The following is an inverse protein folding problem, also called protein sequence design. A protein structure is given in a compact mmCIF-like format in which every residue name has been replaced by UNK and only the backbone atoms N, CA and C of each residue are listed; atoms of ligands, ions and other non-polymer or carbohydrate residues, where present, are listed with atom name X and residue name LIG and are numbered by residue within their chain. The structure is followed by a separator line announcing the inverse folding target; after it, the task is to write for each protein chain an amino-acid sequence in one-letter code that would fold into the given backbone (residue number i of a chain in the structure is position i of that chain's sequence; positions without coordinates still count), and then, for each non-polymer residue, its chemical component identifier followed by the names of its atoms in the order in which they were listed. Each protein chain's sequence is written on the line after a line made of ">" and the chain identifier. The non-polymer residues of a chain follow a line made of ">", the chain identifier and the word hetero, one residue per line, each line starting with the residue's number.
data_IF_145105173251
#
_entry.id   IF_145105173251
#
_cell.length_a   1.000
_cell.length_b   1.000
_cell.length_c   1.000
_cell.angle_alpha   90.00
_cell.angle_beta   90.00
_cell.angle_gamma   90.00
#
_symmetry.space_group_name_H-M   'P 1'
#
loop_
_entity.id
_entity.type
_entity.pdbx_description
1 polymer ?
#
# COMPACT_ATOMS: atom_id res chain seq x y z
N UNK A 1 4.96 -16.44 -0.62
CA UNK A 1 4.80 -15.16 0.45
C UNK A 1 4.79 -13.83 -0.54
N UNK A 2 4.12 -12.60 -0.80
CA UNK A 2 4.45 -11.52 -1.33
C UNK A 2 4.26 -10.43 0.00
N UNK A 3 4.75 -9.21 -0.73
CA UNK A 3 4.49 -8.12 0.26
C UNK A 3 4.08 -7.03 -0.88
N UNK A 4 3.26 -6.41 -0.71
CA UNK A 4 1.46 -5.82 -1.48
C UNK A 4 1.94 -4.07 -1.20
N UNK A 5 3.06 -3.51 -0.03
CA UNK A 5 3.46 -2.59 0.06
C UNK A 5 4.91 -2.00 0.45
N UNK A 6 5.96 -1.98 -0.31
CA UNK A 6 7.31 -1.32 0.17
C UNK A 6 7.53 -0.01 -0.26
N UNK A 7 8.86 0.53 0.13
CA UNK A 7 9.35 1.35 -0.55
C UNK A 7 11.06 0.90 -0.91
N UNK A 8 11.32 0.31 -1.25
CA UNK A 8 12.58 -0.69 -1.38
C UNK A 8 13.61 0.66 -1.71
N UNK A 9 13.12 1.64 -2.48
CA UNK A 9 14.32 2.37 -3.13
C UNK A 9 14.86 3.64 -1.49
N UNK A 10 13.79 3.44 -0.69
CA UNK A 10 13.97 4.04 0.27
C UNK A 10 14.50 3.50 1.66
N UNK A 11 15.03 1.93 1.20
CA UNK A 11 15.64 0.98 2.43
C UNK A 11 17.33 1.45 2.45
N UNK A 12 17.68 1.33 3.42
CA UNK A 12 19.24 2.04 4.08
C UNK A 12 20.22 1.07 3.56
N UNK A 13 19.51 -0.39 3.18
CA UNK A 13 20.82 -1.18 2.45
C UNK A 13 20.84 -1.08 1.15
N UNK A 14 21.06 -1.69 0.18
CA UNK A 14 21.20 -1.69 -0.91
C UNK A 14 20.02 -3.04 -1.47
N UNK A 15 19.31 -2.55 -2.77
CA UNK A 15 18.30 -3.64 -3.25
C UNK A 15 18.60 -4.48 -3.25
N UNK A 16 19.79 -5.40 -4.03
CA UNK A 16 20.20 -6.26 -3.81
C UNK A 16 20.22 -7.27 -2.74
N UNK A 17 20.99 -6.75 -1.46
CA UNK A 17 20.47 -7.44 -0.17
C UNK A 17 19.58 -7.35 0.43
N UNK A 18 18.34 -6.63 0.45
CA UNK A 18 17.44 -6.37 0.89
C UNK A 18 16.47 -7.71 -0.07
N UNK A 19 16.71 -7.67 -1.32
CA UNK A 19 16.01 -8.57 -2.16
C UNK A 19 16.37 -9.80 -1.90
N UNK A 20 17.76 -10.15 -1.50
CA UNK A 20 18.38 -11.60 -1.23
C UNK A 20 17.68 -12.01 -0.15
N UNK A 21 17.53 -11.57 1.16
CA UNK A 21 16.46 -11.68 2.07
C UNK A 21 15.26 -11.60 2.58
N UNK A 22 15.14 -11.18 1.32
CA UNK A 22 13.47 -11.66 1.17
C UNK A 22 13.04 -12.59 0.44
N UNK A 23 13.89 -13.09 -0.39
CA UNK A 23 13.91 -14.19 -0.85
C UNK A 23 14.40 -15.69 -0.06
N UNK A 24 15.54 -15.41 0.72
CA UNK A 24 15.41 -16.08 2.02
C UNK A 24 14.16 -16.31 2.44
N UNK A 25 13.36 -15.67 3.18
CA UNK A 25 12.15 -15.52 4.31
C UNK A 25 10.85 -15.55 3.21
N UNK A 26 11.55 -16.19 1.60
CA UNK A 26 10.09 -16.99 0.96
C UNK A 26 9.06 -16.04 -0.04
N UNK A 27 9.70 -15.15 -0.08
CA UNK A 27 8.92 -13.55 -0.96
C UNK A 27 9.57 -14.10 -2.32
N UNK A 28 8.09 -13.98 -2.90
CA UNK A 28 8.44 -14.54 -4.71
C UNK A 28 7.79 -12.87 -5.15
N UNK A 29 7.14 -12.50 -4.64
CA UNK A 29 6.85 -11.29 -5.32
C UNK A 29 7.09 -9.65 -4.51
N UNK A 30 7.60 -8.75 -4.83
CA UNK A 30 6.91 -7.11 -4.11
C UNK A 30 7.05 -6.09 -4.87
N UNK A 31 5.62 -5.47 -4.36
CA UNK A 31 5.44 -4.10 -4.78
C UNK A 31 6.17 -3.00 -4.36
N UNK A 32 6.61 -2.10 -4.92
CA UNK A 32 8.03 -1.06 -4.68
C UNK A 32 6.45 -0.22 -5.29
N UNK A 33 7.05 0.67 -3.66
CA UNK A 33 5.74 1.70 -4.49
C UNK A 33 6.56 3.09 -4.22
N UNK A 34 6.75 3.88 -5.61
CA UNK A 34 7.12 5.69 -5.46
C UNK A 34 5.90 6.64 -4.94
N UNK A 35 6.86 7.97 -4.77
CA UNK A 35 6.07 9.18 -3.72
C UNK A 35 5.69 10.04 -4.46
N UNK A 36 7.12 10.27 -5.03
CA UNK A 36 7.06 11.79 -5.93
C UNK A 36 7.85 11.21 -7.54
N UNK A 37 7.64 12.56 -8.54
CA UNK A 37 8.49 11.93 -10.29
C UNK A 37 9.50 11.78 -9.80
N UNK A 38 10.57 11.87 -8.78
CA UNK A 38 12.24 11.24 -8.93
C UNK A 38 12.18 9.93 -8.22
N UNK A 39 11.50 10.01 -7.24
CA UNK A 39 11.34 8.57 -6.38
C UNK A 39 10.33 7.37 -7.59
N UNK A 40 9.49 7.78 -8.66
CA UNK A 40 9.11 6.75 -9.42
C UNK A 40 10.01 6.56 -10.26
N UNK A 41 10.60 7.08 -11.02
CA UNK A 41 12.07 6.69 -11.88
C UNK A 41 12.87 5.74 -11.24
N UNK A 42 13.22 6.12 -10.11
CA UNK A 42 14.39 5.16 -9.10
C UNK A 42 13.87 3.59 -8.81
N UNK A 43 12.14 3.80 -8.56
CA UNK A 43 11.42 3.32 -8.76
C UNK A 43 10.95 2.13 -10.24
N UNK A 44 11.35 2.79 -10.96
CA UNK A 44 11.38 2.45 -12.74
C UNK A 44 12.29 1.54 -12.67
N UNK A 45 13.80 1.75 -12.14
CA UNK A 45 15.11 1.64 -12.16
C UNK A 45 15.27 0.25 -11.84
N UNK A 46 14.69 0.43 -10.11
CA UNK A 46 14.79 -1.00 -9.23
C UNK A 46 14.29 -2.37 -10.11
N UNK A 47 12.57 -2.25 -11.00
CA UNK A 47 12.24 -3.34 -11.57
C UNK A 47 12.50 -3.50 -12.71
N UNK A 48 13.31 -3.06 -13.18
CA UNK A 48 13.92 -3.16 -14.67
C UNK A 48 15.22 -3.99 -14.15
N UNK A 49 15.84 -3.73 -13.11
CA UNK A 49 17.35 -4.29 -12.51
C UNK A 49 16.70 -5.86 -11.65
N UNK A 50 15.68 -6.29 -11.14
CA UNK A 50 14.79 -7.32 -10.21
C UNK A 50 13.62 -7.47 -10.76
N UNK A 51 13.53 -9.04 -11.28
CA UNK A 51 12.37 -9.92 -11.54
C UNK A 51 11.45 -10.03 -11.05
N UNK A 52 11.44 -10.21 -9.67
CA UNK A 52 10.54 -10.32 -8.15
C UNK A 52 10.03 -8.70 -7.90
N UNK A 53 10.24 -7.81 -8.58
CA UNK A 53 9.53 -6.18 -8.00
C UNK A 53 8.63 -5.46 -9.26
N UNK A 54 7.90 -5.03 -8.27
CA UNK A 54 6.81 -4.69 -9.33
C UNK A 54 6.50 -3.28 -8.73
N UNK A 55 5.83 -2.30 -9.94
CA UNK A 55 5.92 -0.67 -9.29
C UNK A 55 4.82 -0.41 -9.33
N UNK A 56 4.39 0.44 -7.91
CA UNK A 56 3.38 1.19 -8.40
C UNK A 56 3.90 2.26 -8.48
N UNK A 57 3.04 4.02 -9.19
CA UNK A 57 3.61 5.12 -9.23
C UNK A 57 2.73 6.20 -8.96
N UNK A 58 2.65 7.16 -8.40
CA UNK A 58 1.99 8.47 -7.93
C UNK A 58 3.04 8.95 -7.25
N UNK A 59 2.18 10.03 -6.84
CA UNK A 59 2.39 11.48 -5.65
C UNK A 59 1.76 11.00 -4.35
N UNK A 60 2.35 11.13 -3.41
CA UNK A 60 2.16 11.01 -2.14
C UNK A 60 1.54 11.90 -1.36
N UNK A 61 0.23 12.14 -0.65
CA UNK A 61 -0.28 13.36 -0.29
C UNK A 61 1.08 14.48 0.46
N UNK A 62 1.87 13.92 1.17
CA UNK A 62 2.71 14.97 1.94
C UNK A 62 3.18 15.98 0.71
N UNK A 63 3.72 14.84 -0.41
CA UNK A 63 4.59 15.78 -1.77
C UNK A 63 3.79 16.22 -2.56
N UNK A 64 2.06 16.70 -2.40
CA UNK A 64 0.93 16.66 -3.28
C UNK A 64 1.26 18.24 -3.99
N UNK A 65 1.78 19.66 -3.10
CA UNK A 65 1.91 20.60 -3.54
C UNK A 65 2.53 20.95 -4.77
N UNK A 66 2.12 21.77 -5.46
CA UNK A 66 2.52 21.24 -7.01
C UNK A 66 2.01 20.42 -7.82
N UNK A 67 1.26 20.40 -7.70
CA UNK A 67 0.90 18.23 -8.50
C UNK A 67 -0.02 19.61 -9.91
N UNK A 68 0.64 19.04 -10.96
CA UNK A 68 -0.17 19.53 -12.06
C UNK A 68 -0.38 18.67 -13.13
N UNK A 69 -0.75 19.33 -14.71
CA UNK A 69 -0.65 18.25 -15.76
C UNK A 69 0.46 17.71 -16.18
N UNK A 70 1.42 18.33 -16.19
CA UNK A 70 3.05 17.77 -16.19
C UNK A 70 3.29 16.78 -15.13
N UNK A 71 2.85 16.39 -13.91
CA UNK A 71 3.05 15.32 -13.53
C UNK A 71 1.83 14.02 -13.32
N UNK A 72 0.81 14.53 -13.38
CA UNK A 72 -0.20 13.53 -14.16
C UNK A 72 0.14 12.98 -15.24
N UNK A 73 0.59 13.85 -15.93
CA UNK A 73 1.20 13.37 -17.73
C UNK A 73 2.93 12.51 -17.11
N UNK A 74 3.38 12.59 -16.47
CA UNK A 74 4.20 11.51 -16.33
C UNK A 74 4.14 10.40 -15.42
N UNK A 75 3.07 10.73 -14.46
CA UNK A 75 2.63 9.37 -14.03
C UNK A 75 2.15 9.03 -15.02
N UNK A 76 1.08 8.56 -16.42
CA UNK A 76 0.56 8.05 -17.07
C UNK A 76 1.76 7.52 -18.30
N UNK A 77 2.53 8.45 -18.21
CA UNK A 77 3.96 7.50 -19.11
C UNK A 77 4.47 6.79 -18.21
N UNK A 78 4.61 6.78 -16.97
CA UNK A 78 5.73 5.59 -16.16
C UNK A 78 4.85 4.43 -15.70
N UNK A 79 3.28 4.43 -15.93
CA UNK A 79 2.24 3.65 -15.70
C UNK A 79 2.18 2.72 -17.04
N UNK A 80 2.84 3.39 -18.45
CA UNK A 80 2.77 2.52 -19.65
C UNK A 80 4.00 1.01 -19.71
N UNK A 81 4.70 1.01 -18.40
CA UNK A 81 5.92 -0.04 -18.09
C UNK A 81 5.33 -1.04 -17.49
N UNK A 82 5.12 -2.40 -18.24
CA UNK A 82 4.75 -3.59 -17.91
C UNK A 82 5.02 -4.44 -16.83
N UNK A 83 6.06 -3.25 -15.80
CA UNK A 83 6.01 -3.98 -14.07
C UNK A 83 4.88 -2.99 -13.29
N UNK A 84 4.51 -1.77 -14.41
CA UNK A 84 4.31 -0.98 -13.32
C UNK A 84 2.30 -1.63 -13.19
N UNK A 85 2.00 -1.63 -11.86
CA UNK A 85 0.91 -2.60 -11.88
C UNK A 85 -0.42 -1.93 -11.18
N UNK A 86 -0.31 -0.49 -9.95
CA UNK A 86 -1.12 0.03 -9.80
C UNK A 86 -0.47 1.46 -9.98
N UNK A 87 -1.68 2.57 -9.35
CA UNK A 87 -1.34 3.89 -9.56
C UNK A 87 -1.00 4.02 -7.62
N UNK A 88 -0.61 5.19 -7.29
CA UNK A 88 -0.25 5.42 -6.38
C UNK A 88 1.52 5.20 -5.63
N UNK A 89 1.86 5.94 -4.61
CA UNK A 89 1.07 6.04 -3.00
C UNK A 89 0.03 7.47 -3.42
N UNK A 90 -0.96 7.53 -2.70
CA UNK A 90 -2.03 8.80 -3.30
C UNK A 90 -2.96 8.60 -2.53
N UNK A 91 -4.00 9.75 -1.90
CA UNK A 91 -4.77 9.89 -0.96
C UNK A 91 -4.63 11.12 -0.16
N UNK A 92 -4.71 10.70 1.33
CA UNK A 92 -4.63 12.03 1.99
C UNK A 92 -4.31 11.84 3.44
N UNK A 93 -3.50 12.62 3.74
CA UNK A 93 -2.82 12.98 4.68
C UNK A 93 -3.01 14.08 5.70
N UNK A 94 -3.66 14.41 7.00
CA UNK A 94 -4.13 15.28 6.85
C UNK A 94 -3.69 15.32 8.76
N UNK A 95 -2.35 14.55 9.17
CA UNK A 95 -1.75 14.38 10.38
C UNK A 95 -0.25 15.02 10.00
N UNK A 96 0.38 14.75 8.61
CA UNK A 96 1.14 15.42 8.57
C UNK A 96 1.11 17.07 7.81
N UNK A 97 1.79 18.13 7.60
CA UNK A 97 1.73 19.39 7.79
C UNK A 97 2.60 19.75 6.69
N UNK A 98 2.83 18.89 5.19
CA UNK A 98 3.64 19.17 4.64
C UNK A 98 3.24 19.53 3.26
N UNK A 99 1.90 19.31 2.87
CA UNK A 99 1.30 19.85 1.50
C UNK A 99 -0.34 20.35 2.45
N UNK A 100 -0.24 21.17 1.23
CA UNK A 100 -1.59 21.67 1.51
C UNK A 100 -3.04 20.70 1.38
N UNK A 101 -4.02 20.52 2.20
CA UNK A 101 -5.15 19.70 1.83
C UNK A 101 -5.97 19.78 0.34
N UNK A 102 -6.02 21.09 -0.02
CA UNK A 102 -6.35 21.17 -1.57
C UNK A 102 -5.48 20.46 -1.96
N UNK A 103 -4.54 20.94 -2.34
CA UNK A 103 -3.44 20.22 -3.15
C UNK A 103 -3.53 18.51 -3.08
N UNK A 104 -3.48 18.24 -1.88
CA UNK A 104 -3.49 16.86 -1.55
C UNK A 104 -5.11 16.13 -2.22
N UNK A 105 -6.06 17.00 -2.22
CA UNK A 105 -7.23 16.71 -3.31
C UNK A 105 -7.08 16.58 -4.97
N UNK A 106 -6.07 17.37 -5.32
CA UNK A 106 -6.40 17.90 -6.36
C UNK A 106 -5.26 16.85 -7.02
N UNK A 107 -4.45 16.32 -5.91
CA UNK A 107 -3.41 15.37 -6.64
C UNK A 107 -4.14 13.96 -6.35
N UNK A 108 -4.90 13.93 -5.35
CA UNK A 108 -5.94 12.14 -5.50
C UNK A 108 -6.69 12.40 -6.37
N UNK A 109 -7.37 13.08 -6.40
CA UNK A 109 -8.66 12.83 -7.37
C UNK A 109 -7.97 13.07 -9.21
N UNK A 110 -7.11 13.66 -9.31
CA UNK A 110 -6.32 12.82 -10.58
C UNK A 110 -5.77 12.12 -10.76
N UNK A 111 -5.38 11.26 -9.89
CA UNK A 111 -4.49 9.65 -9.88
C UNK A 111 -6.03 8.69 -9.87
N UNK A 112 -6.76 9.08 -9.06
CA UNK A 112 -7.35 8.17 -9.23
C UNK A 112 -9.02 7.69 -11.01
N UNK A 113 -8.70 9.51 -11.75
CA UNK A 113 -8.81 9.24 -12.96
C UNK A 113 -7.87 8.49 -14.01
N UNK A 114 -6.86 8.76 -13.18
CA UNK A 114 -5.75 7.79 -13.62
C UNK A 114 -5.69 6.58 -14.20
N UNK A 115 -5.88 6.27 -13.01
CA UNK A 115 -6.27 4.51 -12.42
C UNK A 115 -7.41 4.11 -13.01
N UNK A 116 -8.37 4.49 -12.95
CA UNK A 116 -9.78 4.11 -13.86
C UNK A 116 -9.61 4.04 -15.61
N UNK A 117 -9.10 5.48 -15.42
CA UNK A 117 -8.41 5.30 -17.59
C UNK A 117 -7.77 4.34 -17.77
N UNK A 118 -6.54 3.65 -16.99
CA UNK A 118 -6.03 2.83 -16.90
C UNK A 118 -6.04 1.47 -17.44
N UNK A 119 -7.34 1.28 -15.96
CA UNK A 119 -7.75 0.05 -15.50
C UNK A 119 -7.19 -0.87 -14.46
N UNK A 120 -6.05 -0.07 -13.91
CA UNK A 120 -5.14 -0.06 -12.82
C UNK A 120 -5.54 0.08 -11.62
N UNK A 121 -5.69 -0.59 -10.83
CA UNK A 121 -5.73 -0.45 -9.60
C UNK A 121 -5.06 0.34 -8.77
N UNK A 122 -5.69 1.34 -7.84
CA UNK A 122 -5.14 2.21 -7.00
C UNK A 122 -4.73 2.01 -5.50
N UNK A 123 -3.41 2.25 -5.11
CA UNK A 123 -2.94 2.48 -3.76
C UNK A 123 -3.19 3.66 -2.82
N UNK A 124 -3.92 3.45 -1.84
CA UNK A 124 -4.57 4.88 -0.80
C UNK A 124 -3.76 4.25 0.08
N UNK A 125 -2.99 5.88 0.44
CA UNK A 125 -2.83 6.01 1.51
C UNK A 125 -3.57 7.07 2.51
N UNK A 126 -4.10 7.39 3.52
CA UNK A 126 -5.21 7.93 4.72
C UNK A 126 -4.37 7.94 6.07
N UNK A 127 -4.48 9.09 6.68
CA UNK A 127 -3.92 9.08 7.30
C UNK A 127 -4.60 10.78 8.21
N UNK A 128 -4.90 10.31 9.57
CA UNK A 128 -5.76 11.42 10.45
C UNK A 128 -4.79 11.63 11.70
N UNK A 129 -4.79 13.05 12.24
CA UNK A 129 -3.66 12.83 13.75
C UNK A 129 -5.56 11.85 14.43
N UNK A 130 -4.75 11.80 15.30
CA UNK A 130 -5.21 11.11 16.62
C UNK A 130 -6.73 11.02 17.25
N UNK A 131 -7.80 10.60 16.83
CA UNK A 131 -8.87 11.00 17.40
C UNK A 131 -10.01 11.87 16.10
N UNK A 132 -9.50 12.26 14.90
CA UNK A 132 -10.17 12.34 13.84
C UNK A 132 -10.66 11.24 12.96
N UNK A 133 -11.00 11.98 12.08
CA UNK A 133 -11.49 10.84 10.76
C UNK A 133 -12.02 11.70 9.60
N UNK A 134 -11.46 12.97 9.43
CA UNK A 134 -11.20 13.93 8.75
C UNK A 134 -10.93 13.30 7.04
N UNK A 135 -9.72 12.66 7.28
CA UNK A 135 -9.05 12.75 6.02
C UNK A 135 -9.80 10.81 5.32
N UNK A 136 -10.31 10.30 6.14
CA UNK A 136 -10.58 9.20 6.02
C UNK A 136 -11.76 8.87 5.73
N UNK A 137 -12.55 10.04 5.79
CA UNK A 137 -13.80 10.21 5.56
C UNK A 137 -13.59 10.80 4.45
N UNK A 138 -13.42 11.95 3.83
CA UNK A 138 -13.17 12.43 2.59
C UNK A 138 -12.69 11.46 1.66
N UNK A 139 -11.61 10.99 2.20
CA UNK A 139 -11.14 9.65 0.74
C UNK A 139 -11.55 8.60 0.88
N UNK A 140 -12.83 8.30 1.58
CA UNK A 140 -13.81 7.02 1.61
C UNK A 140 -14.65 7.63 0.29
N UNK A 141 -15.53 9.05 0.44
CA UNK A 141 -16.46 9.57 -0.36
C UNK A 141 -15.76 9.82 -1.58
N UNK A 142 -14.44 10.71 -1.66
CA UNK A 142 -13.84 10.54 -3.17
C UNK A 142 -14.04 9.26 -3.82
N UNK A 143 -13.47 8.00 -2.88
CA UNK A 143 -13.43 6.67 -3.87
C UNK A 143 -14.71 6.49 -4.28
N UNK A 144 -16.02 6.56 -3.25
CA UNK A 144 -17.26 6.36 -3.64
C UNK A 144 -17.35 7.12 -5.38
N UNK A 145 -17.44 8.41 -5.23
CA UNK A 145 -17.82 9.28 -6.36
C UNK A 145 -16.85 8.63 -7.71
N UNK A 146 -15.74 8.07 -7.32
CA UNK A 146 -15.30 7.70 -8.52
C UNK A 146 -16.39 6.60 -9.20
N UNK A 147 -17.55 5.55 -8.11
CA UNK A 147 -17.91 4.47 -8.98
C UNK A 147 -17.24 3.12 -8.89
N UNK A 148 -18.36 1.78 -9.29
CA UNK A 148 -17.98 1.06 -9.48
C UNK A 148 -16.78 0.58 -10.49
N UNK A 149 -15.69 -0.27 -10.15
CA UNK A 149 -15.16 -0.82 -11.27
C UNK A 149 -13.73 -0.40 -11.20
N UNK A 150 -13.29 0.18 -10.13
CA UNK A 150 -11.89 1.04 -9.63
C UNK A 150 -11.52 -0.01 -8.25
N UNK A 151 -10.32 -0.64 -8.74
CA UNK A 151 -9.81 -1.84 -7.87
C UNK A 151 -8.43 -0.88 -6.81
N UNK A 152 -9.38 -1.09 -5.43
CA UNK A 152 -9.15 0.05 -4.44
C UNK A 152 -7.69 -0.86 -3.44
N UNK A 153 -6.79 -0.19 -3.18
CA UNK A 153 -5.89 -1.08 -1.86
C UNK A 153 -5.96 -0.20 -0.91
N UNK A 154 -6.53 -0.32 0.52
CA UNK A 154 -6.31 0.63 1.60
C UNK A 154 -4.76 0.23 2.01
N UNK A 155 -3.60 0.96 1.99
CA UNK A 155 -2.52 0.58 2.20
C UNK A 155 -2.45 0.81 4.24
N UNK A 156 -1.91 0.00 4.34
CA UNK A 156 -1.27 0.42 5.90
C UNK A 156 -2.66 0.59 6.70
N UNK A 157 -4.36 -0.33 6.23
CA UNK A 157 -5.13 0.01 7.01
C UNK A 157 -5.27 0.38 8.56
N UNK A 158 -5.48 1.69 8.32
CA UNK A 158 -5.87 2.01 9.87
C UNK A 158 -6.64 3.11 10.37
N UNK A 159 -7.59 2.89 9.71
CA UNK A 159 -8.85 3.00 9.86
C UNK A 159 -10.53 1.67 10.54
N UNK A 160 -9.99 1.65 11.44
CA UNK A 160 -10.87 0.32 12.12
C UNK A 160 -13.04 0.61 12.17
N UNK A 161 -12.71 1.76 12.20
CA UNK A 161 -14.33 2.51 12.33
C UNK A 161 -14.89 1.78 10.81
N UNK A 162 -14.12 2.07 9.85
CA UNK A 162 -14.35 2.01 8.32
C UNK A 162 -14.44 0.72 7.69
N UNK A 163 -13.88 -0.99 8.68
CA UNK A 163 -13.95 -1.68 8.08
C UNK A 163 -14.97 -2.41 6.99
N UNK A 164 -15.97 -1.78 7.87
CA UNK A 164 -17.39 -2.54 7.06
C UNK A 164 -17.95 -1.55 5.68
N UNK A 165 -18.08 -0.40 6.01
CA UNK A 165 -17.65 0.53 4.54
C UNK A 165 -16.70 0.05 3.01
N UNK A 166 -15.37 -0.83 3.72
CA UNK A 166 -14.63 -1.04 3.04
C UNK A 166 -15.21 -2.05 2.31
N UNK A 167 -15.32 -3.12 2.53
CA UNK A 167 -15.98 -4.67 2.98
C UNK A 167 -16.80 -4.32 2.50
N UNK A 168 -17.97 -3.30 2.25
CA UNK A 168 -18.88 -3.57 1.52
C UNK A 168 -18.83 -2.87 -0.26
N UNK A 169 -17.56 -2.11 0.25
CA UNK A 169 -17.27 -1.53 -1.16
C UNK A 169 -16.35 -2.81 -2.06
N UNK A 170 -15.82 -3.81 -1.49
CA UNK A 170 -14.68 -4.85 -2.37
C UNK A 170 -13.32 -4.76 -1.72
N UNK A 171 -13.37 -3.37 -1.19
CA UNK A 171 -12.21 -2.32 -0.99
C UNK A 171 -11.10 -3.56 -0.42
N UNK A 172 -9.87 -3.82 -1.15
CA UNK A 172 -8.60 -4.48 -0.13
C UNK A 172 -8.55 -3.76 1.50
N UNK A 173 -8.17 -4.55 2.21
CA UNK A 173 -7.47 -4.00 3.12
C UNK A 173 -5.97 -4.62 3.77
N UNK A 174 -4.81 -3.92 3.05
CA UNK A 174 -3.61 -4.43 3.46
C UNK A 174 -3.23 -4.08 5.18
N UNK A 175 -2.78 -4.71 5.65
CA UNK A 175 -2.28 -4.58 6.94
C UNK A 175 -0.81 -4.76 6.79
N UNK A 176 -0.04 -3.72 7.59
CA UNK A 176 1.36 -3.65 7.60
C UNK A 176 1.88 -4.12 9.20
N UNK A 177 3.20 -3.98 9.50
CA UNK A 177 3.79 -4.20 10.68
C UNK A 177 3.23 -3.45 12.16
N UNK A 178 2.68 -2.61 12.30
CA UNK A 178 1.85 -1.78 13.33
C UNK A 178 0.39 -2.88 13.50
N UNK A 179 0.12 -3.85 12.69
CA UNK A 179 -1.01 -4.40 13.69
C UNK A 179 -0.45 -5.60 14.83
N UNK A 180 0.87 -5.56 14.77
CA UNK A 180 1.58 -6.85 15.77
C UNK A 180 1.77 -5.97 17.07
N UNK A 181 1.40 -3.59 17.01
CA UNK A 181 1.98 -3.35 18.11
C UNK A 181 0.62 -3.61 19.54
N UNK A 182 1.05 -3.89 20.00
CA UNK A 182 0.52 -4.12 22.07
C UNK A 182 -1.25 -3.08 21.90
N UNK A 183 -0.66 -2.20 21.66
CA UNK A 183 -1.93 -0.84 21.62
C UNK A 183 -2.71 -0.79 20.48
N UNK A 184 -2.53 -1.58 19.58
CA UNK A 184 -3.09 -1.79 18.10
C UNK A 184 -4.21 -2.53 18.47
N UNK A 185 -5.06 -2.87 19.55
CA UNK A 185 -6.06 -4.23 19.15
C UNK A 185 -7.49 -3.63 18.67
N UNK A 186 -7.69 -2.62 17.88
CA UNK A 186 -9.09 -2.25 17.18
C UNK A 186 -8.18 -2.40 15.89
N UNK A 187 -7.20 -2.55 15.44
CA UNK A 187 -6.64 -2.69 14.12
C UNK A 187 -6.61 -4.30 14.24
N UNK A 188 -6.65 -5.12 14.88
CA UNK A 188 -6.60 -6.05 15.01
C UNK A 188 -7.68 -6.90 15.03
N UNK A 189 -8.79 -6.46 15.68
CA UNK A 189 -10.10 -6.61 15.27
C UNK A 189 -11.02 -6.48 14.11
N UNK A 190 -9.91 -5.20 13.21
CA UNK A 190 -10.68 -5.17 11.89
C UNK A 190 -10.12 -5.94 10.64
N UNK A 191 -8.64 -6.56 11.19
CA UNK A 191 -8.26 -7.70 10.45
C UNK A 191 -9.19 -8.66 10.10
N UNK A 192 -9.58 -9.25 11.57
CA UNK A 192 -10.82 -10.13 11.71
C UNK A 192 -11.90 -10.24 10.99
N UNK A 193 -12.40 -9.06 10.73
CA UNK A 193 -13.55 -8.68 10.25
C UNK A 193 -13.66 -8.70 8.59
N UNK A 194 -12.27 -8.55 7.80
CA UNK A 194 -12.01 -8.51 6.69
C UNK A 194 -12.35 -9.48 6.05
N UNK A 195 -13.17 -9.87 4.74
CA UNK A 195 -13.19 -11.42 4.25
C UNK A 195 -11.72 -11.62 3.85
N UNK A 196 -11.80 -12.80 3.79
CA UNK A 196 -10.46 -13.51 3.37
C UNK A 196 -9.74 -12.99 1.90
N UNK A 197 -10.78 -12.82 0.79
CA UNK A 197 -10.42 -12.26 -0.45
C UNK A 197 -10.66 -11.15 -0.25
N UNK A 198 -10.23 -10.36 0.33
CA UNK A 198 -10.08 -8.62 0.48
C UNK A 198 -8.95 -8.34 1.45
N UNK A 199 -8.26 -9.42 1.83
CA UNK A 199 -7.14 -9.30 2.82
C UNK A 199 -6.17 -9.41 2.35
N UNK A 200 -5.19 -8.74 2.11
CA UNK A 200 -3.71 -8.11 1.96
C UNK A 200 -2.73 -7.99 3.14
N UNK A 201 -1.28 -8.30 3.10
CA UNK A 201 -0.19 -7.89 3.93
C UNK A 201 1.32 -7.03 3.65
N UNK A 202 1.79 -6.31 4.17
CA UNK A 202 2.24 -5.71 3.40
C UNK A 202 3.63 -5.37 4.99
N UNK A 203 4.54 -4.74 4.35
CA UNK A 203 5.41 -4.09 5.56
C UNK A 203 5.66 -2.75 5.41
N UNK A 204 5.01 -1.90 4.61
CA UNK A 204 5.57 -0.56 4.28
C UNK A 204 6.85 -0.52 4.62
N UNK A 205 7.97 -0.83 4.34
CA UNK A 205 9.18 -0.91 4.96
C UNK A 205 9.78 0.71 3.90
N UNK A 206 10.75 0.99 4.44
CA UNK A 206 11.66 1.30 5.71
C UNK A 206 11.08 1.48 7.29
N UNK A 207 9.24 1.79 6.88
CA UNK A 207 8.38 2.23 8.02
C UNK A 207 7.89 0.81 8.68
N UNK A 208 7.21 1.26 10.51
CA UNK A 208 6.52 0.40 10.73
C UNK A 208 6.86 -1.21 11.06
N UNK A 209 8.21 -1.42 11.57
CA UNK A 209 9.05 -2.21 11.55
C UNK A 209 7.89 -3.51 12.86
N UNK A 210 7.50 -4.79 12.25
CA UNK A 210 6.68 -4.97 13.61
C UNK A 210 7.43 -5.32 15.04
N UNK A 211 6.37 -5.43 15.58
CA UNK A 211 6.63 -5.48 16.99
C UNK A 211 8.35 -6.24 17.81
N UNK A 212 8.49 -7.57 17.48
CA UNK A 212 9.24 -8.48 17.40
C UNK A 212 10.64 -7.75 16.91
N UNK A 213 11.23 -6.81 16.13
CA UNK A 213 12.12 -6.28 14.96
C UNK A 213 12.17 -4.83 15.58
N UNK A 214 11.36 -4.25 16.29
CA UNK A 214 11.52 -2.81 16.67
C UNK A 214 13.08 -2.37 16.81
N UNK A 215 13.94 -3.05 16.90
CA UNK A 215 15.78 -2.92 17.34
C UNK A 215 16.21 -2.59 15.94
N UNK A 216 15.56 -3.18 14.81
CA UNK A 216 15.89 -3.03 13.63
C UNK A 216 14.88 -2.63 12.53
N UNK A 217 15.54 -1.44 11.23
CA UNK A 217 14.77 -0.81 10.36
C UNK A 217 14.08 -2.39 9.73
N UNK A 218 12.92 -1.70 9.34
CA UNK A 218 12.00 -2.60 8.47
C UNK A 218 12.69 -2.99 6.98
N UNK A 219 11.96 -3.98 6.16
CA UNK A 219 12.37 -4.46 5.07
C UNK A 219 11.08 -5.52 4.87
N UNK A 220 11.34 -5.66 3.11
CA UNK A 220 9.93 -6.75 3.01
C UNK A 220 10.12 -8.60 3.44
N UNK A 221 11.50 -8.30 3.48
CA UNK A 221 11.08 -10.26 4.19
C UNK A 221 10.93 -10.17 6.01
N UNK A 222 10.30 -9.01 6.91
CA UNK A 222 9.43 -8.88 7.60
C UNK A 222 8.12 -9.07 7.89
N UNK A 223 7.28 -9.09 6.00
CA UNK A 223 6.05 -9.18 6.16
C UNK A 223 5.41 -10.63 6.26
N UNK A 224 6.47 -11.50 6.42
CA UNK A 224 6.25 -12.64 7.67
C UNK A 224 5.58 -12.83 8.57
N UNK A 225 6.13 -11.93 9.70
CA UNK A 225 5.98 -11.95 10.87
C UNK A 225 4.43 -11.20 10.89
N UNK A 226 4.23 -10.46 10.21
CA UNK A 226 2.81 -9.66 10.52
C UNK A 226 1.72 -10.70 9.67
N UNK A 227 1.78 -11.37 8.44
CA UNK A 227 1.41 -12.53 8.07
C UNK A 227 0.86 -14.02 9.03
N UNK A 228 1.80 -13.97 10.10
CA UNK A 228 1.50 -14.89 11.23
C UNK A 228 0.66 -14.44 11.96
N UNK A 229 1.06 -13.51 12.47
CA UNK A 229 0.11 -12.73 13.71
C UNK A 229 -1.41 -12.89 12.83
N UNK A 230 -1.36 -12.55 11.12
CA UNK A 230 -3.04 -12.12 10.86
C UNK A 230 -3.48 -13.49 10.80
N UNK A 231 -2.44 -14.79 10.58
CA UNK A 231 -3.19 -16.48 10.35
C UNK A 231 -3.70 -16.82 11.66
N UNK A 232 -2.71 -16.50 12.64
CA UNK A 232 -2.88 -16.36 13.96
C UNK A 232 -4.40 -15.74 15.15
N UNK A 233 -4.85 -14.66 14.85
CA UNK A 233 -5.50 -13.76 14.50
C UNK A 233 -6.71 -14.22 14.01
N UNK A 234 -6.82 -15.43 12.74
CA UNK A 234 -7.90 -15.53 11.84
C UNK A 234 -8.19 -17.23 12.20
N UNK A 235 -7.29 -17.94 13.35
CA UNK A 235 -7.38 -19.11 13.16
C UNK A 235 -7.19 -19.81 12.11
N UNK A 236 -6.07 -19.58 11.43
CA UNK A 236 -5.75 -20.17 9.91
C UNK A 236 -4.85 -20.66 9.86
N UNK A 237 -3.87 -21.71 9.46
CA UNK A 237 -2.26 -22.02 9.61
C UNK A 237 -1.72 -20.96 8.25
N UNK A 238 -0.80 -20.40 8.94
CA UNK A 238 0.14 -19.52 8.13
C UNK A 238 0.63 -19.95 6.59
N UNK A 239 0.67 -20.95 6.10
CA UNK A 239 0.57 -21.49 4.68
C UNK A 239 -0.61 -21.28 4.10
N UNK A 240 -1.77 -21.55 4.66
CA UNK A 240 -3.33 -21.71 4.22
C UNK A 240 -3.50 -20.08 3.84
N UNK A 241 -2.85 -19.20 5.16
CA UNK A 241 -3.41 -17.35 5.02
C UNK A 241 -2.07 -16.92 3.64
N UNK A 242 -0.82 -17.43 3.53
CA UNK A 242 0.27 -16.93 3.02
C UNK A 242 -0.70 -17.18 1.01
N UNK A 243 -1.15 -18.33 0.72
CA UNK A 243 -2.09 -18.69 -0.09
C UNK A 243 -3.06 -17.92 -0.51
N UNK A 244 -3.85 -17.50 0.40
CA UNK A 244 -5.08 -16.47 0.61
C UNK A 244 -4.17 -15.51 0.09
N UNK A 245 -3.52 -14.71 0.34
CA UNK A 245 -2.59 -13.24 0.45
C UNK A 245 -2.05 -13.06 -0.81
N UNK A 246 -1.34 -14.67 -1.52
CA UNK A 246 -0.61 -14.23 -2.39
C UNK A 246 -1.32 -14.53 -4.03
N UNK A 247 -2.76 -14.73 -3.44
CA UNK A 247 -4.04 -15.31 -4.73
C UNK A 247 -4.77 -13.86 -4.49
N UNK A 248 -4.92 -12.95 -3.72
CA UNK A 248 -5.40 -11.72 -3.54
C UNK A 248 -4.45 -10.95 -3.85
N UNK A 249 -3.37 -10.83 -4.28
CA UNK A 249 -2.36 -9.89 -4.67
C UNK A 249 -2.24 -10.13 -6.31
N UNK A 250 -2.32 -11.65 -6.38
CA UNK A 250 -2.36 -11.53 -8.01
C UNK A 250 -3.45 -11.23 -8.72
N UNK A 251 -4.65 -11.56 -8.05
CA UNK A 251 -6.22 -11.08 -8.24
C UNK A 251 -5.95 -9.81 -8.66
N UNK A 252 -5.56 -8.78 -7.96
CA UNK A 252 -5.43 -7.52 -8.00
C UNK A 252 -4.41 -6.65 -9.00
N UNK A 253 -3.33 -6.98 -8.71
CA UNK A 253 -2.21 -6.56 -9.56
C UNK A 253 -2.14 -7.28 -10.91
N UNK A 254 -2.22 -8.57 -11.11
CA UNK A 254 -2.07 -9.43 -12.36
C UNK A 254 -0.88 -9.30 -12.66
N UNK A 255 -0.01 -9.60 -11.61
CA UNK A 255 1.18 -9.94 -11.94
C UNK A 255 1.61 -11.89 -11.88
#
# INVERSE_FOLDING_TARGET
>A
MVDTHSHVTRCQEGPEEILERAGEAGLTRILSVGLDEANNRETIELVDRFDPVFAAVGRHPNDADGFDEAAAASIRELASHYKVVAIGETGLDFYRDTADPANQRIAFAAQIEIAADLGLPVVIHVRDPQGKDDAVAEAFDMLDAAGDGLEVILHCFSAPAYVERAVERRWYCSFAGNVTYPANQELRDAAVKVPDDLILAETDAPYLTPQSRRKHRNQPAYVVETAELLAELRGTPYEEFDRTVTANAERVFGW
#
